data_IF_330154700735
#
_entry.id   IF_330154700735
#
_cell.length_a   1.000
_cell.length_b   1.000
_cell.length_c   1.000
_cell.angle_alpha   90.00
_cell.angle_beta   90.00
_cell.angle_gamma   90.00
#
_symmetry.space_group_name_H-M   'P 1'
#
loop_
_entity.id
_entity.type
_entity.pdbx_description
1 polymer ?
#
# COMPACT_ATOMS: atom_id res chain seq x y z
N UNK A 1 -37.31 -28.74 -19.25
CA UNK A 1 -35.49 -28.57 -18.81
C UNK A 1 -35.47 -27.62 -18.08
N UNK A 2 -34.73 -28.11 -16.92
CA UNK A 2 -34.45 -27.43 -15.72
C UNK A 2 -33.14 -27.32 -15.60
N UNK A 3 -32.63 -25.93 -14.61
CA UNK A 3 -31.41 -25.74 -14.17
C UNK A 3 -30.47 -25.42 -15.09
N UNK A 4 -29.25 -24.55 -14.71
CA UNK A 4 -28.96 -24.46 -13.47
C UNK A 4 -28.18 -22.92 -13.14
N UNK A 5 -29.03 -22.30 -11.83
CA UNK A 5 -28.97 -21.21 -11.48
C UNK A 5 -26.87 -21.60 -11.52
N UNK A 6 -26.13 -20.39 -11.77
CA UNK A 6 -24.63 -20.40 -11.26
C UNK A 6 -24.77 -19.62 -10.41
N UNK A 7 -24.91 -19.75 -8.74
CA UNK A 7 -24.79 -19.29 -7.87
C UNK A 7 -23.32 -19.43 -7.33
N UNK A 8 -22.68 -18.11 -7.88
CA UNK A 8 -21.30 -18.22 -7.49
C UNK A 8 -21.54 -17.59 -6.01
N UNK A 9 -21.08 -18.43 -5.04
CA UNK A 9 -20.87 -17.38 -3.43
C UNK A 9 -20.16 -15.99 -4.08
N UNK A 10 -20.80 -15.15 -3.67
CA UNK A 10 -20.70 -13.57 -3.36
C UNK A 10 -19.20 -13.90 -2.19
N UNK A 11 -18.08 -13.75 -3.12
CA UNK A 11 -16.87 -13.37 -2.66
C UNK A 11 -17.17 -12.07 -1.84
N UNK A 12 -17.35 -12.31 -0.65
CA UNK A 12 -17.35 -11.35 0.37
C UNK A 12 -16.76 -9.81 0.02
N UNK A 13 -17.72 -8.73 -0.27
CA UNK A 13 -17.26 -7.50 -0.82
C UNK A 13 -16.19 -6.91 0.77
N UNK A 14 -15.12 -7.04 1.03
CA UNK A 14 -14.06 -6.70 1.25
C UNK A 14 -14.34 -4.79 1.73
N UNK A 15 -15.21 -4.48 2.51
CA UNK A 15 -16.08 -3.56 2.27
C UNK A 15 -14.63 -1.84 2.80
N UNK A 16 -13.78 -1.96 1.55
CA UNK A 16 -12.77 -0.89 1.24
C UNK A 16 -12.89 0.53 1.82
N UNK A 17 -14.30 0.66 1.44
CA UNK A 17 -14.99 1.84 1.38
C UNK A 17 -15.30 2.35 3.16
N UNK A 18 -14.47 1.13 3.70
CA UNK A 18 -14.53 1.42 5.56
C UNK A 18 -13.32 1.01 5.57
N UNK A 19 -12.59 0.63 5.00
CA UNK A 19 -10.85 1.00 5.26
C UNK A 19 -10.16 2.08 5.59
N UNK A 20 -10.56 2.86 6.14
CA UNK A 20 -10.44 4.31 6.38
C UNK A 20 -10.16 4.19 7.70
N UNK A 21 -8.57 4.23 7.68
CA UNK A 21 -7.56 4.36 9.11
C UNK A 21 -7.79 3.16 9.55
N UNK A 22 -6.63 2.34 8.66
CA UNK A 22 -5.52 0.92 9.47
C UNK A 22 -4.55 1.57 9.99
N UNK A 23 -3.99 3.02 9.62
CA UNK A 23 -3.05 3.42 10.64
C UNK A 23 -3.24 4.02 11.98
N UNK A 24 -3.06 3.68 12.96
CA UNK A 24 -3.34 4.60 13.96
C UNK A 24 -2.29 5.60 14.14
N UNK A 25 -3.48 6.95 14.52
CA UNK A 25 -3.41 7.77 14.66
C UNK A 25 -2.35 8.27 15.91
N UNK A 26 -2.44 7.03 16.68
CA UNK A 26 -1.36 6.71 17.54
C UNK A 26 -0.31 6.02 17.36
N UNK A 27 0.15 5.86 16.16
CA UNK A 27 1.10 5.08 15.59
C UNK A 27 2.64 6.21 15.41
N UNK A 28 2.51 7.19 16.50
CA UNK A 28 3.69 7.98 16.44
C UNK A 28 5.37 7.50 17.16
N UNK A 29 6.04 7.16 16.25
CA UNK A 29 7.59 7.10 17.05
C UNK A 29 7.60 5.77 17.41
N UNK A 30 7.40 4.40 17.30
CA UNK A 30 8.26 3.11 16.91
C UNK A 30 9.18 3.49 16.16
N UNK A 31 10.54 2.86 16.55
CA UNK A 31 11.40 2.59 15.34
C UNK A 31 11.13 1.27 14.45
N UNK A 32 11.04 1.97 12.74
CA UNK A 32 10.71 1.09 11.90
C UNK A 32 10.35 2.01 10.92
N UNK A 33 10.11 1.32 9.63
CA UNK A 33 9.71 2.06 8.37
C UNK A 33 8.50 2.64 8.47
N UNK A 34 7.99 3.60 7.93
CA UNK A 34 6.88 4.57 7.65
C UNK A 34 6.92 4.82 6.00
N UNK A 35 5.38 4.93 5.80
CA UNK A 35 4.58 4.92 4.56
C UNK A 35 4.07 6.46 5.01
N UNK A 36 4.45 7.56 3.29
CA UNK A 36 3.46 8.70 3.27
C UNK A 36 3.47 8.48 1.76
N UNK A 37 2.18 9.63 1.47
CA UNK A 37 1.74 9.24 0.27
C UNK A 37 2.20 10.94 -0.10
N UNK A 38 2.68 11.53 -1.46
CA UNK A 38 3.42 12.16 -2.00
C UNK A 38 2.94 12.44 -3.34
N UNK A 39 2.10 13.64 -3.45
CA UNK A 39 1.45 14.50 -4.29
C UNK A 39 2.63 14.61 -5.34
N UNK A 40 2.64 14.00 -6.56
CA UNK A 40 3.26 14.34 -8.02
C UNK A 40 2.08 15.01 -8.69
N UNK A 41 2.78 16.13 -8.87
CA UNK A 41 2.08 17.30 -10.15
C UNK A 41 1.92 16.88 -11.29
N UNK A 42 3.22 16.42 -11.70
CA UNK A 42 3.50 15.84 -13.07
C UNK A 42 3.19 14.85 -13.54
N UNK A 43 2.82 13.63 -12.67
CA UNK A 43 2.71 12.46 -13.41
C UNK A 43 0.67 11.83 -12.74
N UNK A 44 -0.06 11.52 -13.47
CA UNK A 44 -1.41 10.90 -13.11
C UNK A 44 -1.56 10.12 -11.83
N UNK A 45 0.02 9.57 -11.16
CA UNK A 45 -0.11 9.04 -9.96
C UNK A 45 0.66 9.52 -8.45
N UNK A 46 0.40 9.10 -7.61
CA UNK A 46 1.07 9.55 -6.21
C UNK A 46 2.25 8.62 -6.20
N UNK A 47 3.34 9.26 -5.22
CA UNK A 47 4.19 8.70 -4.66
C UNK A 47 4.31 8.05 -3.51
N UNK A 48 5.13 6.95 -3.23
CA UNK A 48 4.95 6.36 -2.03
C UNK A 48 6.50 6.77 -1.11
N UNK A 49 6.32 7.93 -0.27
CA UNK A 49 7.17 7.60 0.62
C UNK A 49 7.53 7.01 1.57
N UNK A 50 8.50 5.73 1.76
CA UNK A 50 9.02 4.63 3.26
C UNK A 50 10.37 5.94 3.75
N UNK A 51 10.51 6.02 4.55
CA UNK A 51 10.90 6.73 5.64
C UNK A 51 11.71 5.89 6.62
N UNK A 52 13.16 5.83 6.82
CA UNK A 52 13.73 4.95 7.96
C UNK A 52 14.87 5.88 8.74
N UNK A 53 15.13 5.66 9.58
CA UNK A 53 16.04 5.99 10.36
C UNK A 53 17.79 6.37 9.36
N UNK A 54 18.27 7.10 9.91
CA UNK A 54 19.51 8.01 10.04
C UNK A 54 20.83 6.65 10.18
N UNK A 55 21.22 6.25 9.59
CA UNK A 55 22.38 5.03 9.67
C UNK A 55 21.64 3.73 9.96
N UNK A 56 20.67 3.48 9.93
CA UNK A 56 20.19 2.09 9.02
C UNK A 56 20.36 1.46 7.73
N UNK A 57 20.38 0.23 7.39
CA UNK A 57 20.15 -0.32 6.25
C UNK A 57 19.06 0.60 5.21
N UNK A 58 18.59 1.23 4.35
CA UNK A 58 17.69 1.34 3.51
C UNK A 58 16.79 -0.13 3.55
N UNK A 59 15.76 0.38 3.70
CA UNK A 59 14.71 -1.37 3.81
C UNK A 59 14.60 -2.35 2.18
N UNK A 60 14.18 -3.40 2.65
CA UNK A 60 13.69 -3.97 0.89
C UNK A 60 12.42 -3.58 0.43
N UNK A 61 11.95 -2.97 -0.34
CA UNK A 61 10.65 -2.92 -0.91
C UNK A 61 10.29 -3.97 -2.04
N UNK A 62 9.47 -4.50 -1.07
CA UNK A 62 8.36 -5.30 -1.83
C UNK A 62 7.35 -5.17 -2.03
N UNK A 63 6.25 -4.83 -3.46
CA UNK A 63 5.01 -4.95 -4.01
C UNK A 63 4.42 -6.15 -3.84
N UNK A 64 3.30 -6.50 -3.37
CA UNK A 64 2.53 -7.68 -2.84
C UNK A 64 1.19 -7.22 -3.34
N UNK A 65 0.69 -7.94 -4.49
CA UNK A 65 -0.91 -7.88 -4.87
C UNK A 65 -1.28 -8.68 -4.02
N UNK A 66 -2.49 -8.20 -3.08
CA UNK A 66 -3.38 -8.60 -2.69
C UNK A 66 -4.74 -9.28 -3.22
N UNK A 67 -5.25 -8.07 -3.84
CA UNK A 67 -6.80 -8.30 -3.97
C UNK A 67 -6.98 -7.67 -5.64
N UNK A 68 -7.20 -8.29 -6.61
CA UNK A 68 -7.28 -7.72 -8.27
C UNK A 68 -6.45 -6.44 -8.21
N UNK A 69 -6.37 -4.69 -8.09
CA UNK A 69 -6.00 -4.04 -8.60
C UNK A 69 -5.07 -3.35 -7.23
N UNK A 70 -5.75 -4.03 -6.04
CA UNK A 70 -4.65 -3.51 -4.42
C UNK A 70 -3.73 -4.05 -4.36
N UNK A 71 -2.55 -3.15 -4.15
CA UNK A 71 -1.06 -3.70 -3.64
C UNK A 71 -0.70 -3.26 -2.30
N UNK A 72 -0.27 -4.13 -1.76
CA UNK A 72 0.73 -3.71 -0.45
C UNK A 72 2.09 -3.31 -0.70
N UNK A 73 2.67 -2.06 -0.37
CA UNK A 73 3.83 -1.81 0.12
C UNK A 73 3.95 -2.32 1.02
N UNK A 74 5.54 -3.35 0.84
CA UNK A 74 5.89 -3.77 2.16
C UNK A 74 7.39 -3.22 2.20
N UNK A 75 8.18 -2.83 3.31
CA UNK A 75 9.30 -2.59 3.95
C UNK A 75 9.81 -3.68 4.81
N UNK A 76 10.95 -4.60 4.03
CA UNK A 76 12.05 -5.56 5.07
C UNK A 76 10.22 -6.19 5.51
N UNK A 77 9.21 -6.62 4.52
CA UNK A 77 7.95 -7.30 4.80
C UNK A 77 7.14 -6.63 5.97
N UNK A 78 7.17 -5.96 6.16
CA UNK A 78 6.28 -4.71 6.84
C UNK A 78 5.58 -4.00 6.26
N UNK A 79 4.21 -4.23 6.22
CA UNK A 79 3.17 -3.21 5.52
C UNK A 79 3.49 -1.57 6.03
N UNK A 80 3.75 -1.07 4.80
CA UNK A 80 3.36 0.30 5.23
C UNK A 80 3.23 0.95 4.08
N UNK A 81 2.63 0.94 3.34
CA UNK A 81 0.72 1.10 2.59
C UNK A 81 0.01 -0.16 1.67
N UNK A 82 -0.81 0.54 1.84
CA UNK A 82 -2.10 0.14 0.83
C UNK A 82 -2.66 0.78 -0.50
N UNK A 83 -2.14 0.74 -1.74
CA UNK A 83 -2.87 1.09 -2.92
C UNK A 83 -3.78 0.35 -3.52
N UNK A 84 -4.80 0.75 -3.58
CA UNK A 84 -5.70 0.51 -4.52
C UNK A 84 -5.63 1.60 -5.41
N UNK A 85 -5.21 0.77 -6.69
CA UNK A 85 -5.21 1.12 -8.24
C UNK A 85 -6.93 1.45 -8.69
N UNK A 86 -7.90 2.43 -9.03
CA UNK A 86 -8.71 1.94 -9.57
C UNK A 86 -8.80 1.89 -11.67
N UNK A 87 -7.71 2.71 -12.05
CA UNK A 87 -7.53 2.28 -13.60
C UNK A 87 -6.24 2.46 -14.15
N UNK A 88 -5.46 2.84 -13.16
CA UNK A 88 -3.89 2.96 -13.21
C UNK A 88 -3.05 1.66 -13.66
N UNK A 89 -1.85 1.70 -13.68
CA UNK A 89 -0.41 0.59 -13.50
C UNK A 89 -0.81 0.33 -11.88
N UNK A 90 -0.01 -0.89 -12.08
CA UNK A 90 0.11 -1.64 -10.66
C UNK A 90 1.11 -1.08 -10.22
N UNK A 91 1.33 -0.18 -8.68
CA UNK A 91 2.58 0.11 -8.50
C UNK A 91 3.98 -0.49 -8.30
N UNK A 92 4.89 0.46 -9.05
CA UNK A 92 5.96 -0.26 -9.45
C UNK A 92 7.46 0.24 -8.40
N UNK A 93 8.70 -0.94 -7.81
CA UNK A 93 8.99 0.14 -6.59
C UNK A 93 9.90 1.37 -7.15
N UNK A 94 9.97 1.42 -8.61
CA UNK A 94 10.23 2.91 -8.86
C UNK A 94 9.56 4.32 -8.71
N UNK A 95 8.24 3.73 -8.55
CA UNK A 95 7.40 4.65 -7.59
C UNK A 95 7.63 4.99 -6.12
N UNK A 96 8.33 3.85 -5.65
CA UNK A 96 8.79 4.32 -4.01
C UNK A 96 10.09 5.22 -3.65
N UNK A 97 9.49 6.13 -3.30
CA UNK A 97 10.83 7.30 -2.43
C UNK A 97 11.24 6.69 -1.53
N UNK A 98 12.36 6.27 -0.92
CA UNK A 98 13.44 6.35 0.14
C UNK A 98 13.56 7.82 0.32
N UNK A 99 13.21 7.54 2.10
CA UNK A 99 13.40 8.53 2.57
C UNK A 99 14.44 8.47 4.20
N UNK A 100 15.40 9.43 4.02
CA UNK A 100 16.15 8.87 5.50
C UNK A 100 16.11 9.91 6.54
N UNK A 101 15.61 10.05 7.56
CA UNK A 101 14.92 10.73 8.41
C UNK A 101 16.31 11.13 9.65
N UNK A 102 16.69 12.10 9.84
CA UNK A 102 17.82 12.14 10.96
C UNK A 102 16.81 12.53 12.66
N UNK A 103 16.35 11.72 13.51
CA UNK A 103 16.05 12.50 14.65
C UNK A 103 16.65 12.76 15.91
#
# INVERSE_FOLDING_TARGET
MTDCRSDRPMEGRLRWDRAASLLPTAARSGPGPQGALVPDGLRDSDQIAVIYDKGQTPPEITIRQVSGSVHTVLADGVAVAVVASANGPAPSKDDVLLVERSV
#
